data_IF_755679547117
#
_entry.id   IF_755679547117
#
_cell.length_a   1.000
_cell.length_b   1.000
_cell.length_c   1.000
_cell.angle_alpha   90.00
_cell.angle_beta   90.00
_cell.angle_gamma   90.00
#
_symmetry.space_group_name_H-M   'P 1'
#
loop_
_entity.id
_entity.type
_entity.pdbx_description
1 polymer ?
#
# COMPACT_ATOMS: atom_id res chain seq x y z
N UNK A 1 -13.06 -38.83 12.33
CA UNK A 1 -12.89 -37.86 12.57
C UNK A 1 -11.58 -37.61 12.40
N UNK A 2 -11.36 -36.33 11.40
CA UNK A 2 -9.67 -36.47 11.13
C UNK A 2 -9.80 -34.39 11.42
N UNK A 3 -8.47 -34.19 12.18
CA UNK A 3 -8.13 -33.05 12.70
C UNK A 3 -6.89 -32.58 11.94
N UNK A 4 -7.06 -30.79 11.26
CA UNK A 4 -6.34 -30.94 10.51
C UNK A 4 -5.75 -28.94 11.45
N UNK A 5 -4.49 -29.16 12.20
CA UNK A 5 -3.74 -27.94 12.45
C UNK A 5 -3.59 -27.25 11.38
N UNK A 6 -3.66 -25.99 11.09
CA UNK A 6 -3.27 -24.77 9.79
C UNK A 6 -2.55 -23.83 11.03
N UNK A 7 -1.24 -23.61 10.80
CA UNK A 7 -0.27 -22.90 11.71
C UNK A 7 -0.54 -21.53 10.45
N UNK A 8 -0.92 -20.73 10.78
CA UNK A 8 -0.70 -19.41 10.25
C UNK A 8 -0.17 -18.65 11.16
N UNK A 9 0.65 -17.65 10.89
CA UNK A 9 1.48 -16.86 11.64
C UNK A 9 0.59 -16.96 12.95
N UNK A 10 1.04 -17.89 14.22
CA UNK A 10 0.89 -17.38 15.93
C UNK A 10 -0.56 -17.62 16.19
N UNK A 11 -1.07 -18.07 15.65
CA UNK A 11 -3.01 -18.33 15.58
C UNK A 11 -3.00 -19.97 14.89
N UNK A 12 -2.98 -21.16 16.11
CA UNK A 12 -3.63 -22.11 15.48
C UNK A 12 -5.03 -21.99 15.74
N UNK A 13 -5.68 -22.28 14.38
CA UNK A 13 -7.20 -22.31 13.75
C UNK A 13 -7.09 -23.85 14.03
N UNK A 14 -7.93 -24.80 14.89
CA UNK A 14 -8.40 -26.07 14.66
C UNK A 14 -9.72 -25.91 13.61
N UNK A 15 -9.94 -26.74 12.78
CA UNK A 15 -10.81 -26.98 12.19
C UNK A 15 -10.92 -28.48 12.18
N UNK A 16 -12.50 -28.60 12.45
CA UNK A 16 -13.30 -29.78 12.43
C UNK A 16 -14.06 -30.29 10.94
N UNK A 17 -13.36 -31.20 9.99
CA UNK A 17 -14.12 -31.90 9.21
C UNK A 17 -14.69 -32.95 9.27
N UNK A 18 -16.01 -32.80 9.45
CA UNK A 18 -17.03 -34.35 9.62
C UNK A 18 -17.03 -34.83 8.22
N UNK A 19 -16.55 -36.23 7.86
CA UNK A 19 -16.28 -36.78 7.08
C UNK A 19 -17.90 -37.37 6.61
N UNK A 20 -18.74 -36.97 5.53
CA UNK A 20 -19.93 -37.92 5.18
C UNK A 20 -19.27 -39.35 4.24
N UNK A 21 -20.11 -40.40 5.57
CA UNK A 21 -19.97 -41.65 4.95
C UNK A 21 -21.00 -42.35 3.53
N UNK A 22 -20.27 -42.19 2.62
CA UNK A 22 -21.36 -42.91 1.71
C UNK A 22 -21.57 -44.82 2.32
N UNK A 23 -23.18 -44.10 2.39
CA UNK A 23 -23.49 -45.71 2.59
C UNK A 23 -23.99 -46.35 1.10
N UNK A 24 -23.63 -47.19 1.31
CA UNK A 24 -24.23 -47.87 0.11
C UNK A 24 -23.93 -48.27 -1.67
N UNK A 25 -24.29 -46.74 -2.36
CA UNK A 25 -23.92 -46.00 -3.67
C UNK A 25 -23.27 -45.30 -3.76
N UNK A 26 -21.61 -44.96 -4.01
CA UNK A 26 -20.84 -43.87 -4.39
C UNK A 26 -21.72 -43.46 -6.46
N UNK A 27 -22.39 -43.12 -6.51
CA UNK A 27 -22.61 -42.36 -7.91
C UNK A 27 -21.67 -42.25 -8.94
N UNK A 28 -21.18 -43.01 -9.94
CA UNK A 28 -20.02 -42.56 -10.71
C UNK A 28 -19.42 -41.69 -10.99
N UNK A 29 -18.44 -40.84 -10.99
CA UNK A 29 -17.90 -39.83 -11.19
C UNK A 29 -18.32 -39.35 -12.70
N UNK A 30 -19.16 -38.46 -12.28
CA UNK A 30 -19.48 -37.69 -13.69
C UNK A 30 -17.92 -37.24 -14.02
N UNK A 31 -17.61 -37.13 -14.84
CA UNK A 31 -16.20 -36.79 -15.75
C UNK A 31 -16.41 -34.73 -15.08
N UNK A 32 -15.23 -34.09 -14.70
CA UNK A 32 -15.05 -32.69 -14.59
C UNK A 32 -15.83 -32.30 -15.92
N UNK A 33 -16.53 -31.09 -15.40
CA UNK A 33 -16.83 -30.38 -15.58
C UNK A 33 -16.14 -28.91 -14.52
N UNK A 34 -14.73 -28.53 -15.21
CA UNK A 34 -13.78 -27.62 -14.49
C UNK A 34 -15.02 -26.75 -13.74
N UNK A 35 -15.80 -26.85 -13.00
CA UNK A 35 -15.80 -25.36 -12.14
C UNK A 35 -14.83 -24.42 -11.90
N UNK A 36 -14.26 -23.44 -12.03
CA UNK A 36 -13.55 -22.46 -11.94
C UNK A 36 -14.03 -22.14 -10.87
N UNK A 37 -13.46 -22.20 -9.88
CA UNK A 37 -13.87 -22.30 -8.10
C UNK A 37 -13.43 -20.70 -8.61
N UNK A 38 -14.25 -19.96 -8.57
CA UNK A 38 -14.38 -18.26 -8.02
C UNK A 38 -14.49 -18.86 -6.56
N UNK A 39 -12.83 -18.18 -6.67
CA UNK A 39 -13.10 -18.23 -4.55
C UNK A 39 -12.95 -16.36 -4.46
N UNK A 40 -14.45 -16.15 -4.20
CA UNK A 40 -15.08 -15.04 -3.83
C UNK A 40 -13.84 -14.74 -2.74
N UNK A 41 -12.79 -13.51 -3.53
CA UNK A 41 -11.84 -12.70 -2.51
C UNK A 41 -12.72 -11.97 -1.93
N UNK A 42 -12.96 -12.17 -0.60
CA UNK A 42 -13.37 -11.51 0.38
C UNK A 42 -12.39 -9.87 -0.17
N UNK A 43 -13.21 -9.03 -0.38
CA UNK A 43 -12.53 -7.93 -0.79
C UNK A 43 -11.53 -7.43 0.43
N UNK A 44 -10.39 -7.83 0.49
CA UNK A 44 -9.57 -6.63 1.69
C UNK A 44 -9.64 -5.67 1.83
N UNK A 45 -10.65 -5.20 2.77
CA UNK A 45 -10.62 -3.91 3.02
C UNK A 45 -9.56 -3.30 3.63
N UNK A 46 -8.39 -3.97 3.79
CA UNK A 46 -7.30 -3.73 3.88
C UNK A 46 -6.33 -1.93 2.64
N UNK A 47 -6.18 -0.91 3.32
CA UNK A 47 -5.93 -0.04 2.50
C UNK A 47 -4.57 -0.52 1.23
N UNK A 48 -5.02 -0.66 0.57
CA UNK A 48 -3.89 -0.87 -0.32
C UNK A 48 -3.51 0.26 -0.85
N UNK A 49 -1.35 -0.04 -0.64
CA UNK A 49 -0.58 0.89 -1.03
C UNK A 49 -0.43 1.67 0.53
N UNK A 50 -0.53 1.22 1.51
CA UNK A 50 0.28 2.02 2.46
C UNK A 50 1.60 2.26 2.19
N UNK A 51 2.37 3.15 2.80
CA UNK A 51 3.87 3.52 2.36
C UNK A 51 4.50 2.89 3.29
N UNK A 52 4.24 2.69 4.49
CA UNK A 52 4.92 1.15 4.93
C UNK A 52 5.03 -0.25 4.20
N UNK A 53 4.20 -0.40 3.03
CA UNK A 53 4.17 -1.49 2.92
C UNK A 53 4.93 -1.61 1.53
N UNK A 54 6.17 -2.49 1.62
CA UNK A 54 6.96 -2.70 0.57
C UNK A 54 6.48 -3.50 -1.07
N UNK A 55 4.89 -3.99 -0.68
CA UNK A 55 4.27 -4.53 -1.82
C UNK A 55 4.27 -3.18 -2.09
N UNK A 56 3.88 -1.65 -2.05
CA UNK A 56 3.74 -0.24 -2.54
C UNK A 56 4.83 0.30 -3.61
N UNK A 57 6.25 -0.50 -2.96
CA UNK A 57 7.20 0.46 -3.34
C UNK A 57 7.68 -1.24 -4.63
N UNK A 58 7.36 -1.63 -5.06
CA UNK A 58 7.47 -2.93 -6.33
C UNK A 58 8.27 -2.63 -7.64
N UNK A 59 7.87 -0.95 -8.18
CA UNK A 59 7.93 -0.65 -8.94
C UNK A 59 9.20 0.19 -8.69
N UNK A 60 9.73 0.17 -7.51
CA UNK A 60 11.36 0.08 -7.39
C UNK A 60 11.90 -0.76 -6.60
N UNK A 61 11.81 -2.18 -7.21
CA UNK A 61 12.76 -3.56 -6.49
C UNK A 61 12.15 -3.49 -5.10
N UNK A 62 10.86 -3.23 -4.86
CA UNK A 62 10.18 -3.83 -3.42
C UNK A 62 10.89 -3.05 -2.04
N UNK A 63 11.44 -1.98 -2.17
CA UNK A 63 12.41 -1.95 -1.20
C UNK A 63 11.61 -0.44 -0.92
N UNK A 64 11.67 -0.32 0.82
CA UNK A 64 10.80 1.17 1.19
C UNK A 64 11.97 2.20 0.71
N UNK A 65 11.71 3.33 1.08
CA UNK A 65 12.17 4.77 0.58
C UNK A 65 12.88 4.79 1.99
N UNK A 66 14.11 4.77 1.71
CA UNK A 66 15.23 5.34 2.80
C UNK A 66 15.53 6.93 2.99
N UNK A 67 16.72 7.07 3.79
CA UNK A 67 17.80 8.26 3.66
C UNK A 67 18.01 8.84 2.30
N UNK A 68 17.76 9.86 1.61
CA UNK A 68 18.49 10.64 0.52
C UNK A 68 17.49 10.01 -1.15
N UNK A 69 16.77 9.36 -0.99
CA UNK A 69 16.60 8.48 -1.89
C UNK A 69 15.05 9.93 -3.15
N UNK A 70 15.32 9.55 -3.99
CA UNK A 70 14.17 9.89 -4.75
C UNK A 70 12.78 9.23 -5.37
N UNK A 71 12.25 9.82 -4.74
CA UNK A 71 10.61 9.29 -4.85
C UNK A 71 9.52 9.78 -5.85
N UNK A 72 9.17 8.74 -6.74
CA UNK A 72 8.23 8.85 -7.90
C UNK A 72 7.09 7.70 -7.50
N UNK A 73 5.74 8.99 -7.39
CA UNK A 73 4.62 8.34 -7.49
C UNK A 73 4.03 8.44 -8.80
N UNK A 74 3.78 7.37 -9.22
CA UNK A 74 3.31 7.19 -11.04
C UNK A 74 2.16 7.38 -11.19
N UNK A 75 1.54 7.84 -12.21
CA UNK A 75 0.73 7.97 -12.67
C UNK A 75 -0.82 6.92 -12.36
N UNK A 76 -1.52 7.34 -11.82
CA UNK A 76 -3.09 6.24 -11.44
C UNK A 76 -2.41 5.31 -10.22
N UNK A 77 -1.37 5.74 -9.63
CA UNK A 77 -1.62 4.75 -8.23
C UNK A 77 -1.47 5.63 -6.99
N UNK A 78 -2.25 5.56 -6.23
CA UNK A 78 -2.49 6.30 -5.08
C UNK A 78 -1.77 5.52 -3.91
N UNK A 79 -0.88 6.33 -3.08
CA UNK A 79 -0.41 5.82 -1.68
C UNK A 79 -0.80 6.51 -0.76
N UNK A 80 -1.12 6.18 0.27
CA UNK A 80 -1.61 6.55 2.14
C UNK A 80 -0.28 6.26 2.38
N UNK A 81 0.29 7.79 3.14
CA UNK A 81 1.15 8.14 3.69
C UNK A 81 1.00 7.10 5.39
N UNK A 82 1.34 6.27 5.71
CA UNK A 82 0.82 5.86 7.29
C UNK A 82 2.21 5.88 8.11
N UNK A 83 3.16 6.22 8.19
CA UNK A 83 4.11 6.71 9.19
C UNK A 83 4.58 8.10 9.68
N UNK A 84 4.76 7.50 10.67
CA UNK A 84 4.92 8.66 11.82
C UNK A 84 5.53 9.74 11.35
N UNK A 85 7.19 9.64 11.16
CA UNK A 85 7.92 10.35 10.41
C UNK A 85 8.73 9.86 9.36
N UNK A 86 8.85 10.41 7.97
CA UNK A 86 9.85 9.85 7.42
C UNK A 86 11.89 10.22 7.47
N UNK A 87 12.50 9.06 6.87
CA UNK A 87 13.45 9.76 6.68
C UNK A 87 13.49 11.00 5.94
N UNK A 88 14.72 11.63 5.49
CA UNK A 88 14.21 13.04 4.61
C UNK A 88 15.20 12.60 3.30
N UNK A 89 14.15 12.33 2.36
CA UNK A 89 14.15 12.62 0.94
C UNK A 89 14.76 13.26 0.00
N UNK A 90 15.43 13.19 -0.71
CA UNK A 90 16.17 13.78 -1.89
C UNK A 90 15.02 14.86 -2.54
N UNK A 91 13.95 13.85 -3.14
CA UNK A 91 13.26 14.35 -3.86
C UNK A 91 11.99 13.78 -3.72
N UNK A 92 10.88 14.05 -3.85
CA UNK A 92 9.24 13.58 -4.14
C UNK A 92 8.76 14.19 -5.47
N UNK A 93 8.43 13.34 -6.64
CA UNK A 93 7.56 13.88 -7.35
C UNK A 93 6.20 12.82 -7.27
N UNK A 94 4.82 13.74 -7.23
CA UNK A 94 3.78 12.92 -7.27
C UNK A 94 2.81 13.61 -8.70
N UNK A 95 2.78 12.21 -9.68
CA UNK A 95 2.21 12.33 -10.60
C UNK A 95 0.67 11.43 -10.71
N UNK A 96 0.82 10.64 -9.36
CA UNK A 96 -0.31 10.24 -8.69
C UNK A 96 -0.70 10.16 -7.86
N UNK A 97 -1.50 9.96 -6.46
CA UNK A 97 -2.03 10.52 -5.94
C UNK A 97 -1.20 10.20 -4.38
N UNK A 98 -1.26 11.48 -3.23
CA UNK A 98 -0.26 11.03 -2.06
C UNK A 98 -1.55 11.64 -1.07
N UNK A 99 -2.10 10.62 -0.07
CA UNK A 99 -2.83 11.03 0.81
C UNK A 99 -2.20 10.65 2.24
N UNK A 100 -2.73 11.27 3.55
CA UNK A 100 -2.29 10.95 4.51
C UNK A 100 -3.05 10.35 5.56
N UNK A 101 -2.94 9.11 6.43
CA UNK A 101 -3.86 8.35 7.15
C UNK A 101 -3.98 9.30 8.07
N UNK A 102 -5.40 9.07 8.16
CA UNK A 102 -6.11 9.90 9.48
C UNK A 102 -5.97 9.54 10.61
N UNK A 103 -5.79 10.01 11.75
CA UNK A 103 -5.90 9.60 13.20
C UNK A 103 -4.50 10.00 13.76
N UNK A 104 -3.47 9.96 12.74
CA UNK A 104 -2.03 10.38 13.75
C UNK A 104 -1.41 11.24 13.09
N UNK A 105 -0.83 11.66 13.62
CA UNK A 105 0.61 12.73 13.13
C UNK A 105 1.77 11.83 12.35
N UNK A 106 1.83 13.07 11.26
CA UNK A 106 2.58 13.06 10.10
C UNK A 106 3.69 13.97 9.71
N UNK A 107 4.75 13.59 9.61
CA UNK A 107 5.91 13.85 9.46
C UNK A 107 6.89 14.06 8.43
N UNK A 108 6.61 14.67 7.11
CA UNK A 108 6.87 14.20 5.35
C UNK A 108 8.38 15.29 5.37
N UNK A 109 9.44 14.42 5.39
CA UNK A 109 10.92 15.07 5.09
C UNK A 109 11.16 14.88 4.07
N UNK A 110 12.11 16.31 3.00
CA UNK A 110 12.19 16.22 1.89
C UNK A 110 13.17 17.12 1.79
N UNK A 111 13.86 17.11 0.47
CA UNK A 111 14.55 18.59 0.17
C UNK A 111 13.70 19.33 -1.16
N UNK A 112 13.02 18.71 -1.60
CA UNK A 112 12.25 18.62 -2.81
C UNK A 112 10.61 18.09 -2.98
N UNK A 113 9.90 18.87 -3.06
CA UNK A 113 8.34 17.89 -3.29
C UNK A 113 7.51 18.73 -4.80
N UNK A 114 7.40 17.98 -5.51
CA UNK A 114 7.12 18.37 -6.96
C UNK A 114 5.41 17.49 -7.04
N UNK A 115 4.29 18.49 -6.92
CA UNK A 115 3.18 17.83 -7.65
C UNK A 115 2.81 18.05 -8.90
N UNK A 116 3.40 17.35 -9.68
CA UNK A 116 3.42 17.63 -11.61
C UNK A 116 1.95 17.37 -11.80
N UNK A 117 1.61 16.20 -11.78
CA UNK A 117 0.44 15.75 -12.67
C UNK A 117 -0.64 15.00 -11.41
N UNK A 118 -0.62 15.17 -10.21
CA UNK A 118 -1.01 14.09 -9.38
C UNK A 118 -1.76 15.17 -8.38
N UNK A 119 -1.78 14.34 -6.77
CA UNK A 119 -2.62 14.93 -6.24
C UNK A 119 -2.13 15.04 -4.58
N UNK A 120 -1.79 15.81 -4.25
CA UNK A 120 -1.70 15.92 -2.92
C UNK A 120 -2.82 16.12 -1.84
N UNK A 121 -2.99 15.10 -1.21
CA UNK A 121 -4.22 15.36 0.00
C UNK A 121 -3.90 15.53 1.69
N UNK A 122 -4.50 16.10 2.14
CA UNK A 122 -4.32 16.32 3.71
C UNK A 122 -5.93 16.31 4.32
N UNK A 123 -6.92 15.07 4.03
CA UNK A 123 -8.48 15.42 4.38
C UNK A 123 -9.04 16.08 3.22
N UNK A 124 -10.21 16.36 3.63
CA UNK A 124 -11.13 16.27 2.32
C UNK A 124 -11.82 17.23 2.94
N UNK A 125 -12.97 18.08 2.52
CA UNK A 125 -14.02 18.72 2.83
C UNK A 125 -15.04 17.80 3.81
N UNK A 126 -15.22 16.59 3.18
CA UNK A 126 -16.07 16.11 3.68
C UNK A 126 -15.97 15.18 5.34
N UNK A 127 -14.55 14.83 5.06
CA UNK A 127 -13.56 14.34 6.17
C UNK A 127 -12.41 15.30 6.41
N UNK A 128 -12.41 16.30 6.85
CA UNK A 128 -11.61 17.14 7.54
C UNK A 128 -10.27 16.00 8.31
N UNK A 129 -9.33 16.59 8.15
CA UNK A 129 -7.95 15.94 8.72
C UNK A 129 -8.26 16.02 10.13
N UNK A 130 -7.90 15.22 11.16
CA UNK A 130 -8.41 15.14 12.28
C UNK A 130 -6.71 15.25 13.31
N UNK A 131 -5.98 15.13 12.42
CA UNK A 131 -4.62 15.67 13.29
C UNK A 131 -3.74 16.44 12.96
N UNK A 132 -2.44 16.40 13.07
CA UNK A 132 -1.13 17.27 12.23
C UNK A 132 -0.77 16.90 11.39
N UNK A 133 -0.67 17.50 9.94
CA UNK A 133 0.74 17.33 8.99
C UNK A 133 1.60 18.04 9.02
N UNK A 134 3.00 17.38 8.85
CA UNK A 134 4.35 18.84 9.15
C UNK A 134 5.16 17.74 7.74
N UNK A 135 4.90 18.87 6.24
CA UNK A 135 6.18 19.25 5.27
C UNK A 135 7.02 19.69 5.74
N UNK A 136 8.68 19.31 5.68
CA UNK A 136 9.12 20.21 5.88
C UNK A 136 10.40 19.98 5.21
N UNK A 137 11.02 21.10 4.43
CA UNK A 137 12.15 21.06 3.26
C UNK A 137 13.30 21.40 4.00
N UNK A 138 13.90 20.55 3.65
CA UNK A 138 15.24 20.40 4.13
C UNK A 138 16.55 21.62 3.29
N UNK A 139 15.79 22.40 2.26
CA UNK A 139 16.71 23.19 1.27
C UNK A 139 17.18 24.21 1.86
N UNK A 140 18.28 24.73 1.53
CA UNK A 140 18.50 26.17 1.60
C UNK A 140 18.63 27.07 0.05
N UNK A 141 19.44 28.51 0.79
CA UNK A 141 19.64 29.32 -0.53
C UNK A 141 21.21 28.66 -1.86
N UNK A 142 21.61 27.85 -0.95
CA UNK A 142 22.71 27.09 -1.69
C UNK A 142 22.62 25.66 -1.86
N UNK A 143 21.48 24.90 -1.71
CA UNK A 143 20.94 24.20 -2.26
C UNK A 143 21.09 23.94 -3.68
N UNK A 144 21.34 22.88 -4.87
CA UNK A 144 21.51 22.50 -5.93
C UNK A 144 20.02 22.68 -5.93
N UNK A 145 19.58 23.11 -6.98
CA UNK A 145 18.09 23.07 -7.88
C UNK A 145 17.89 21.59 -8.60
N UNK A 146 17.23 20.84 -6.87
CA UNK A 146 16.64 19.18 -7.57
C UNK A 146 15.90 19.11 -8.44
N UNK A 147 15.42 20.13 -9.17
CA UNK A 147 14.40 20.11 -10.66
C UNK A 147 15.35 21.06 -11.07
N UNK A 148 15.85 20.58 -12.30
CA UNK A 148 16.05 21.12 -13.22
C UNK A 148 15.05 21.63 -14.24
N UNK A 149 14.87 22.72 -14.42
CA UNK A 149 13.55 23.43 -15.22
C UNK A 149 14.26 23.82 -16.60
N UNK A 150 13.98 22.52 -17.57
CA UNK A 150 14.11 22.58 -18.54
C UNK A 150 13.26 23.25 -19.49
N UNK A 151 13.62 24.39 -19.59
CA UNK A 151 12.48 25.96 -20.77
C UNK A 151 12.02 24.89 -21.73
N UNK A 152 12.87 24.21 -22.24
CA UNK A 152 12.82 23.95 -23.60
C UNK A 152 12.21 22.41 -24.20
N UNK A 153 10.99 21.76 -23.19
CA UNK A 153 10.69 20.64 -23.26
C UNK A 153 9.14 20.90 -23.05
#
# INVERSE_FOLDING_TARGET
>A
MFEFAVNARDKSSTMLVEGIRCLDVCPDAVEDEEEEETTARIPDTSPTNLWSDEFTWTDQDGVLPTDGDDIIIPEGKEIIYDIGTSPVFKSIIINGKLSFLQGQPAVLNTYALWVRAGELEIGTEAEPFNSTVEIKLHGNNTSPSEFSFNPNV
#
